data_IF_587171845820
#
_entry.id   IF_587171845820
#
_cell.length_a   1.000
_cell.length_b   1.000
_cell.length_c   1.000
_cell.angle_alpha   90.00
_cell.angle_beta   90.00
_cell.angle_gamma   90.00
#
_symmetry.space_group_name_H-M   'P 1'
#
loop_
_entity.id
_entity.type
_entity.pdbx_description
1 polymer ?
#
# COMPACT_ATOMS: atom_id res chain seq x y z
N UNK A 1 51.87 6.15 -45.43
CA UNK A 1 50.98 6.37 -46.12
C UNK A 1 49.68 6.08 -45.48
N UNK A 2 48.97 6.92 -45.28
CA UNK A 2 47.88 6.46 -44.53
C UNK A 2 46.30 7.61 -44.79
N UNK A 3 45.91 6.69 -45.97
CA UNK A 3 44.55 7.14 -46.48
C UNK A 3 42.98 8.31 -45.27
N UNK A 4 43.67 9.08 -45.08
CA UNK A 4 42.17 9.93 -45.13
C UNK A 4 40.68 9.17 -45.94
N UNK A 5 40.13 8.37 -45.31
CA UNK A 5 38.48 8.22 -45.54
C UNK A 5 37.83 9.85 -45.24
N UNK A 6 37.60 10.98 -46.01
CA UNK A 6 36.44 11.83 -46.10
C UNK A 6 35.35 11.14 -45.73
N UNK A 7 34.32 11.47 -44.63
CA UNK A 7 33.05 11.44 -44.73
C UNK A 7 32.26 12.23 -45.02
N UNK A 8 31.66 12.21 -46.40
CA UNK A 8 31.39 13.26 -47.06
C UNK A 8 29.62 13.32 -46.06
N UNK A 9 29.36 13.95 -45.14
CA UNK A 9 28.02 14.75 -44.84
C UNK A 9 27.19 15.20 -45.80
N UNK A 10 26.55 14.88 -46.38
CA UNK A 10 25.77 15.84 -47.49
C UNK A 10 24.81 16.65 -45.98
N UNK A 11 24.16 17.38 -45.79
CA UNK A 11 23.45 18.00 -44.97
C UNK A 11 22.86 18.52 -46.57
N UNK A 12 21.82 17.99 -46.22
CA UNK A 12 20.80 18.16 -47.35
C UNK A 12 19.84 18.89 -46.26
N UNK A 13 19.81 20.76 -46.08
CA UNK A 13 18.59 21.72 -45.56
C UNK A 13 17.89 21.35 -46.22
N UNK A 14 16.97 20.74 -46.41
CA UNK A 14 15.44 20.77 -47.28
C UNK A 14 14.63 21.42 -45.83
N UNK A 15 14.29 22.31 -45.40
CA UNK A 15 13.21 22.59 -44.35
C UNK A 15 11.99 22.23 -44.39
N UNK A 16 11.77 21.46 -45.96
CA UNK A 16 10.33 21.02 -46.29
C UNK A 16 10.32 20.00 -45.47
N UNK A 17 11.79 19.29 -45.86
CA UNK A 17 11.55 17.80 -45.62
C UNK A 17 11.71 17.55 -44.26
N UNK A 18 12.77 18.69 -42.89
CA UNK A 18 12.15 18.20 -41.54
C UNK A 18 10.79 18.62 -41.21
N UNK A 19 10.26 19.23 -41.48
CA UNK A 19 8.67 19.54 -41.45
C UNK A 19 7.65 18.49 -41.16
N UNK A 20 8.22 18.21 -42.58
CA UNK A 20 7.40 16.03 -42.84
C UNK A 20 7.90 14.71 -42.43
N UNK A 21 9.01 15.09 -42.26
CA UNK A 21 9.28 13.97 -41.19
C UNK A 21 9.19 14.28 -39.70
N UNK A 22 8.87 15.44 -39.47
CA UNK A 22 8.34 15.75 -37.95
C UNK A 22 7.23 15.34 -38.03
N UNK A 23 6.08 16.34 -38.86
CA UNK A 23 4.79 16.08 -38.87
C UNK A 23 4.27 14.50 -38.89
N UNK A 24 5.13 13.43 -39.51
CA UNK A 24 4.79 11.80 -39.73
C UNK A 24 5.25 11.30 -38.77
N UNK A 25 6.13 11.80 -37.70
CA UNK A 25 6.28 10.89 -36.49
C UNK A 25 6.02 11.60 -35.60
N UNK A 26 5.29 13.24 -35.67
CA UNK A 26 4.04 13.17 -34.26
C UNK A 26 2.79 12.64 -35.24
N UNK A 27 2.54 12.41 -35.72
CA UNK A 27 1.52 11.86 -36.44
C UNK A 27 1.31 10.35 -35.80
N UNK A 28 2.22 9.63 -35.64
CA UNK A 28 2.80 8.31 -35.62
C UNK A 28 2.49 7.68 -33.58
N UNK A 29 3.04 9.02 -33.22
CA UNK A 29 2.79 8.61 -31.59
C UNK A 29 1.28 9.84 -30.69
N UNK A 30 0.54 9.54 -31.23
CA UNK A 30 -0.94 10.33 -30.84
C UNK A 30 -1.77 8.83 -30.51
N UNK A 31 -1.72 8.74 -28.93
CA UNK A 31 -2.69 7.65 -28.20
C UNK A 31 -4.27 8.23 -28.87
N UNK A 32 -5.05 7.08 -29.44
CA UNK A 32 -6.38 7.45 -30.27
C UNK A 32 -7.01 7.65 -29.15
N UNK A 33 -8.01 8.23 -29.27
CA UNK A 33 -9.36 8.28 -28.08
C UNK A 33 -9.64 6.93 -27.60
N UNK A 34 -10.30 6.18 -28.50
CA UNK A 34 -10.67 4.76 -28.14
C UNK A 34 -9.11 3.68 -26.99
N UNK A 35 -7.90 3.73 -27.97
CA UNK A 35 -7.15 3.28 -27.45
C UNK A 35 -6.60 3.67 -25.95
N UNK A 36 -6.76 5.07 -25.61
CA UNK A 36 -6.90 5.15 -24.21
C UNK A 36 -7.35 5.02 -23.34
N UNK A 37 -9.13 5.23 -23.62
CA UNK A 37 -9.71 4.34 -23.10
C UNK A 37 -9.73 3.36 -22.72
N UNK A 38 -9.66 2.32 -23.40
CA UNK A 38 -9.73 1.04 -23.30
C UNK A 38 -8.71 0.77 -22.16
N UNK A 39 -7.19 1.15 -22.54
CA UNK A 39 -6.31 1.49 -21.55
C UNK A 39 -6.46 1.48 -20.13
N UNK A 40 -7.11 2.59 -20.20
CA UNK A 40 -7.75 3.18 -18.75
C UNK A 40 -8.92 2.25 -18.44
N UNK A 41 -9.73 1.35 -18.65
CA UNK A 41 -10.56 0.08 -18.42
C UNK A 41 -10.27 -1.11 -18.08
N UNK A 42 -9.21 -1.49 -19.08
CA UNK A 42 -8.10 -2.80 -18.50
C UNK A 42 -7.22 -2.31 -17.38
N UNK A 43 -6.63 -0.99 -17.33
CA UNK A 43 -5.76 -1.06 -16.42
C UNK A 43 -6.55 -0.84 -15.18
N UNK A 44 -8.25 -0.30 -14.99
CA UNK A 44 -9.07 -0.31 -13.58
C UNK A 44 -9.49 -1.71 -13.17
N UNK A 45 -10.19 -2.59 -14.40
CA UNK A 45 -10.35 -3.41 -14.84
C UNK A 45 -9.35 -4.90 -13.90
N UNK A 46 -7.86 -4.65 -14.36
CA UNK A 46 -7.21 -5.42 -14.12
C UNK A 46 -6.77 -5.23 -12.33
N UNK A 47 -6.91 -3.89 -12.01
CA UNK A 47 -6.34 -3.64 -10.53
C UNK A 47 -7.39 -3.58 -9.71
N UNK A 48 -8.53 -3.59 -10.37
CA UNK A 48 -10.02 -3.77 -9.23
C UNK A 48 -10.24 -5.90 -8.88
N UNK A 49 -9.78 -6.99 -10.33
CA UNK A 49 -9.88 -7.67 -10.08
C UNK A 49 -8.83 -8.70 -9.16
N UNK A 50 -7.37 -7.78 -8.82
CA UNK A 50 -6.59 -8.42 -8.47
C UNK A 50 -6.55 -7.67 -6.55
N UNK A 51 -7.41 -6.70 -6.77
CA UNK A 51 -7.52 -5.92 -5.23
C UNK A 51 -8.93 -6.87 -4.56
N UNK A 52 -9.28 -8.14 -5.16
CA UNK A 52 -11.21 -8.58 -4.75
C UNK A 52 -10.57 -9.36 -3.64
N UNK A 53 -9.42 -10.47 -3.40
CA UNK A 53 -9.20 -10.84 -2.26
C UNK A 53 -8.78 -9.72 -1.09
N UNK A 54 -9.05 -8.86 -1.25
CA UNK A 54 -8.68 -7.74 0.22
C UNK A 54 -9.87 -7.59 0.72
N UNK A 55 -10.90 -7.95 0.61
CA UNK A 55 -11.76 -7.92 0.76
C UNK A 55 -12.13 -9.19 1.87
N UNK A 56 -11.55 -10.39 1.74
CA UNK A 56 -11.08 -10.99 3.17
C UNK A 56 -10.00 -11.03 3.81
N UNK A 57 -9.44 -9.99 3.69
CA UNK A 57 -8.15 -10.36 4.47
C UNK A 57 -8.45 -9.72 5.93
N UNK A 58 -7.62 -10.98 6.49
CA UNK A 58 -8.02 -11.22 8.13
C UNK A 58 -6.59 -10.65 8.39
N UNK A 59 -6.50 -9.81 9.95
CA UNK A 59 -5.28 -9.25 10.28
C UNK A 59 -4.76 -10.24 11.32
N UNK A 60 -3.66 -10.57 11.18
CA UNK A 60 -3.00 -11.38 12.44
C UNK A 60 -1.42 -11.10 12.92
N UNK A 61 -1.15 -12.23 13.99
CA UNK A 61 0.44 -12.08 14.08
C UNK A 61 0.88 -13.52 13.99
N UNK A 62 2.03 -14.08 13.51
CA UNK A 62 2.37 -15.12 12.88
C UNK A 62 3.13 -15.81 14.70
N UNK A 63 2.65 -17.25 14.66
CA UNK A 63 3.10 -18.23 15.29
C UNK A 63 4.03 -19.05 15.06
N UNK A 64 4.31 -20.07 15.77
CA UNK A 64 4.80 -21.00 15.40
C UNK A 64 4.40 -22.26 14.30
N UNK A 65 3.30 -22.28 13.84
CA UNK A 65 3.40 -22.88 12.99
C UNK A 65 3.35 -21.92 11.37
N UNK A 66 3.20 -21.05 11.32
CA UNK A 66 4.14 -19.91 10.21
C UNK A 66 5.45 -20.20 10.12
N UNK A 67 6.05 -20.30 11.16
CA UNK A 67 7.54 -20.68 11.31
C UNK A 67 7.91 -21.54 9.91
N UNK A 68 9.18 -21.43 9.11
CA UNK A 68 9.82 -22.34 8.28
C UNK A 68 9.85 -23.68 9.17
N UNK A 69 9.36 -24.47 7.80
CA UNK A 69 9.37 -26.04 7.55
C UNK A 69 10.47 -26.48 8.22
N UNK A 70 10.47 -27.12 9.18
CA UNK A 70 11.49 -27.96 9.94
C UNK A 70 12.42 -27.02 10.97
N UNK A 71 11.73 -26.30 11.21
CA UNK A 71 12.28 -25.33 12.57
C UNK A 71 11.98 -25.76 13.88
N UNK A 72 12.94 -25.76 14.96
CA UNK A 72 12.38 -26.12 16.24
C UNK A 72 11.25 -25.60 16.28
N UNK A 73 10.63 -24.23 16.02
CA UNK A 73 9.63 -23.74 16.48
C UNK A 73 7.71 -24.37 15.86
N UNK A 74 8.83 -24.42 14.71
CA UNK A 74 7.59 -25.10 14.09
C UNK A 74 6.99 -26.41 14.26
N UNK A 75 8.20 -27.37 14.41
CA UNK A 75 8.01 -28.88 14.59
C UNK A 75 7.19 -29.23 16.20
N UNK A 76 7.53 -28.09 17.44
CA UNK A 76 7.21 -28.07 18.58
C UNK A 76 5.23 -27.77 18.40
N UNK A 77 5.05 -26.34 17.41
CA UNK A 77 4.02 -26.68 17.36
C UNK A 77 2.63 -27.47 16.43
N UNK A 78 3.31 -27.78 15.30
CA UNK A 78 2.94 -29.03 15.04
C UNK A 78 2.75 -30.47 15.59
N UNK A 79 3.66 -30.83 16.69
CA UNK A 79 3.49 -31.94 17.50
C UNK A 79 2.67 -32.09 18.27
N UNK A 80 2.35 -30.49 19.10
CA UNK A 80 1.80 -29.85 20.44
C UNK A 80 0.08 -30.16 19.04
N UNK A 81 -0.19 -29.43 18.07
CA UNK A 81 -1.59 -29.52 17.56
C UNK A 81 -1.39 -31.07 16.90
N UNK A 82 -0.69 -31.65 16.54
CA UNK A 82 -1.32 -33.41 16.86
C UNK A 82 -1.86 -33.92 17.50
N UNK A 83 -0.77 -34.25 18.88
CA UNK A 83 -1.11 -34.68 20.04
C UNK A 83 -1.77 -33.99 21.51
N UNK A 84 -2.10 -33.09 20.75
CA UNK A 84 -2.73 -32.46 22.10
C UNK A 84 -4.07 -31.55 21.76
N UNK A 85 -4.19 -31.27 20.13
CA UNK A 85 -5.04 -30.33 19.45
C UNK A 85 -4.44 -28.97 19.37
N UNK A 86 -5.01 -28.53 18.29
CA UNK A 86 -4.56 -26.80 17.85
C UNK A 86 -4.64 -25.90 18.97
N UNK A 87 -5.77 -25.83 19.60
CA UNK A 87 -5.93 -24.66 21.14
C UNK A 87 -4.70 -25.00 22.26
N UNK A 88 -4.35 -26.23 21.82
CA UNK A 88 -3.17 -25.85 22.89
C UNK A 88 -2.08 -25.15 22.72
N UNK A 89 -1.76 -25.06 21.27
CA UNK A 89 -0.52 -23.86 21.06
C UNK A 89 -1.11 -22.25 21.01
N UNK A 90 -2.45 -21.87 21.33
CA UNK A 90 -3.10 -20.51 22.06
C UNK A 90 -3.86 -20.66 23.33
N UNK A 91 -3.38 -21.06 24.28
CA UNK A 91 -4.57 -21.16 25.54
C UNK A 91 -4.31 -19.29 25.86
N UNK A 92 -5.39 -19.45 26.84
CA UNK A 92 -6.17 -18.27 26.74
C UNK A 92 -6.14 -18.18 28.63
N UNK A 93 -5.75 -16.77 29.18
CA UNK A 93 -5.68 -16.44 30.43
C UNK A 93 -6.71 -16.35 31.00
N UNK A 94 -8.03 -16.22 31.79
CA UNK A 94 -9.00 -15.50 32.42
C UNK A 94 -8.93 -15.51 33.81
N UNK A 95 -8.81 -14.15 34.27
CA UNK A 95 -8.61 -13.77 35.92
C UNK A 95 -10.05 -13.25 35.90
N UNK A 96 -10.70 -13.83 37.59
CA UNK A 96 -11.92 -12.93 37.77
C UNK A 96 -11.93 -12.67 39.10
N UNK A 97 -12.30 -11.21 39.52
CA UNK A 97 -12.35 -11.06 40.96
C UNK A 97 -13.36 -12.09 41.97
N UNK A 98 -12.97 -11.98 42.96
CA UNK A 98 -13.62 -12.56 44.08
C UNK A 98 -13.80 -11.88 45.15
N UNK A 99 -14.83 -11.70 45.93
CA UNK A 99 -15.70 -11.11 47.11
C UNK A 99 -14.68 -10.90 48.06
N UNK A 100 -13.95 -10.39 48.97
CA UNK A 100 -12.94 -10.15 49.85
C UNK A 100 -13.37 -10.85 51.37
N UNK A 101 -12.26 -11.94 51.82
CA UNK A 101 -12.88 -12.37 53.42
C UNK A 101 -13.52 -13.84 52.60
N UNK A 102 -13.55 -14.61 51.52
CA UNK A 102 -13.96 -15.41 51.66
C UNK A 102 -12.86 -17.49 52.33
N UNK A 103 -13.68 -17.87 52.45
CA UNK A 103 -13.17 -19.21 53.58
C UNK A 103 -12.96 -19.79 52.12
N UNK A 104 -11.79 -20.92 51.93
CA UNK A 104 -11.22 -21.85 51.25
C UNK A 104 -12.21 -22.63 50.40
N UNK A 105 -13.46 -22.69 51.08
CA UNK A 105 -14.31 -23.92 50.33
C UNK A 105 -15.57 -22.97 49.89
N UNK A 106 -15.59 -21.28 50.05
CA UNK A 106 -16.42 -20.88 49.19
C UNK A 106 -15.88 -20.42 48.34
N UNK A 107 -14.93 -19.57 48.12
CA UNK A 107 -13.66 -19.51 47.00
C UNK A 107 -13.53 -20.79 46.08
N UNK A 108 -13.65 -21.75 46.46
CA UNK A 108 -13.61 -22.94 45.39
C UNK A 108 -14.93 -23.18 45.26
N UNK A 109 -15.83 -22.77 45.24
CA UNK A 109 -17.25 -22.83 45.12
C UNK A 109 -17.48 -21.74 44.08
N UNK A 110 -17.28 -21.19 44.36
CA UNK A 110 -17.08 -19.69 43.30
C UNK A 110 -16.01 -20.16 42.36
N UNK A 111 -14.99 -20.58 42.28
CA UNK A 111 -14.13 -20.87 41.01
C UNK A 111 -15.10 -22.08 40.04
N UNK A 112 -15.79 -23.10 40.82
CA UNK A 112 -15.73 -24.12 40.08
C UNK A 112 -17.31 -23.55 39.26
N UNK A 113 -18.37 -22.71 39.78
CA UNK A 113 -19.69 -22.24 39.36
C UNK A 113 -18.88 -21.41 38.08
N UNK A 114 -17.83 -20.32 38.18
CA UNK A 114 -17.39 -19.80 36.94
C UNK A 114 -16.56 -20.71 36.53
N UNK A 115 -16.10 -21.42 36.56
CA UNK A 115 -15.66 -22.70 35.46
C UNK A 115 -16.22 -23.57 34.88
N UNK A 116 -17.55 -23.68 34.87
CA UNK A 116 -18.85 -24.58 34.89
C UNK A 116 -19.37 -23.64 33.61
N UNK A 117 -19.48 -22.28 33.80
CA UNK A 117 -19.63 -20.95 32.91
C UNK A 117 -19.43 -20.71 31.67
N UNK A 118 -17.64 -20.72 32.27
CA UNK A 118 -17.14 -20.73 30.92
C UNK A 118 -16.39 -21.96 30.13
N UNK A 119 -16.56 -23.04 30.55
CA UNK A 119 -16.93 -24.50 29.71
C UNK A 119 -17.83 -24.42 29.12
N UNK A 120 -18.66 -23.98 29.63
CA UNK A 120 -19.67 -23.83 28.42
C UNK A 120 -19.70 -22.77 26.99
N UNK A 121 -18.96 -21.76 27.36
CA UNK A 121 -19.29 -21.05 25.96
C UNK A 121 -18.57 -21.94 25.02
N UNK A 122 -19.35 -21.43 23.77
CA UNK A 122 -19.20 -22.51 22.02
C UNK A 122 -17.04 -21.91 21.95
N UNK A 123 -17.32 -22.78 21.00
CA UNK A 123 -15.24 -22.66 21.14
C UNK A 123 -14.47 -22.93 22.38
N UNK A 124 -14.65 -23.20 23.21
CA UNK A 124 -13.57 -23.54 24.57
C UNK A 124 -13.86 -24.99 24.83
N UNK A 125 -12.59 -25.11 24.22
CA UNK A 125 -12.60 -26.95 24.42
C UNK A 125 -12.22 -27.45 26.04
N UNK A 126 -11.36 -26.68 26.94
CA UNK A 126 -11.59 -27.05 28.24
C UNK A 126 -11.19 -25.64 28.64
N UNK A 127 -11.49 -25.94 30.24
CA UNK A 127 -11.19 -24.73 30.93
C UNK A 127 -10.56 -25.58 32.31
N UNK A 128 -9.44 -25.03 32.58
CA UNK A 128 -8.59 -25.07 33.93
C UNK A 128 -8.22 -24.71 34.77
N UNK A 129 -8.75 -24.28 35.84
CA UNK A 129 -8.68 -23.95 37.50
C UNK A 129 -6.70 -23.47 37.53
N UNK A 130 -7.20 -22.70 37.33
CA UNK A 130 -5.09 -22.54 37.50
C UNK A 130 -4.60 -21.96 38.45
N UNK A 131 -5.64 -21.58 39.71
CA UNK A 131 -5.26 -20.96 41.14
C UNK A 131 -5.93 -19.51 41.70
N UNK A 132 -5.54 -19.57 42.93
CA UNK A 132 -6.12 -18.33 43.46
C UNK A 132 -4.91 -17.09 43.64
N UNK A 133 -4.74 -16.13 44.18
CA UNK A 133 -3.98 -15.28 44.66
C UNK A 133 -3.79 -15.21 46.47
N UNK A 134 -2.82 -14.61 47.18
CA UNK A 134 -2.60 -15.13 48.16
C UNK A 134 -3.92 -14.68 49.03
N UNK A 135 -4.74 -13.42 48.76
CA UNK A 135 -5.76 -12.79 49.81
C UNK A 135 -7.46 -13.88 49.30
N UNK A 136 -6.97 -14.61 47.69
CA UNK A 136 -8.34 -15.63 47.46
C UNK A 136 -9.29 -14.28 46.89
N UNK A 137 -8.74 -13.17 46.40
CA UNK A 137 -9.85 -12.30 45.71
C UNK A 137 -10.30 -12.34 44.63
N UNK A 138 -8.91 -12.85 43.49
CA UNK A 138 -8.82 -13.17 42.49
C UNK A 138 -8.42 -14.81 42.10
N UNK A 139 -9.26 -15.07 41.26
CA UNK A 139 -9.44 -16.47 41.08
C UNK A 139 -8.50 -16.55 39.32
N UNK A 140 -7.79 -17.74 38.35
CA UNK A 140 -7.66 -17.58 37.53
C UNK A 140 -7.64 -18.80 36.60
N UNK A 141 -7.59 -19.00 35.73
CA UNK A 141 -8.45 -20.15 34.66
C UNK A 141 -7.35 -20.29 33.13
N UNK A 142 -6.89 -21.01 32.96
CA UNK A 142 -6.48 -21.47 31.48
C UNK A 142 -7.63 -21.82 31.12
N UNK A 143 -7.80 -21.21 30.06
CA UNK A 143 -8.66 -21.90 28.75
C UNK A 143 -8.05 -22.20 27.68
N UNK A 144 -8.73 -23.16 27.22
CA UNK A 144 -7.86 -23.67 25.61
C UNK A 144 -9.09 -23.51 24.60
N UNK A 145 -9.08 -23.33 23.33
CA UNK A 145 -9.80 -23.07 22.29
C UNK A 145 -9.88 -24.25 21.84
N UNK A 146 -11.12 -24.41 21.05
CA UNK A 146 -11.16 -25.62 19.93
C UNK A 146 -10.03 -25.92 19.00
N UNK A 147 -9.78 -24.62 18.17
CA UNK A 147 -8.75 -24.45 17.03
C UNK A 147 -7.65 -23.26 17.60
N UNK A 148 -6.95 -23.16 16.79
CA UNK A 148 -5.48 -22.42 16.76
C UNK A 148 -5.33 -21.06 17.42
N UNK A 149 -4.66 -20.47 17.55
CA UNK A 149 -4.51 -19.36 18.08
C UNK A 149 -4.95 -18.19 16.88
N UNK A 150 -4.82 -18.48 15.18
CA UNK A 150 -5.30 -17.66 14.46
C UNK A 150 -6.38 -18.20 13.75
N UNK A 151 -7.61 -19.03 14.63
CA UNK A 151 -8.41 -19.80 13.98
C UNK A 151 -9.63 -18.15 14.48
N UNK A 152 -10.71 -18.54 13.54
CA UNK A 152 -12.20 -17.35 13.65
C UNK A 152 -12.82 -17.85 14.86
N UNK A 153 -12.84 -18.86 15.54
CA UNK A 153 -13.50 -19.52 16.90
C UNK A 153 -12.48 -18.84 17.63
N UNK A 154 -11.48 -19.00 17.69
CA UNK A 154 -10.37 -17.97 19.08
C UNK A 154 -10.56 -17.07 19.06
N UNK A 155 -10.70 -15.90 18.17
CA UNK A 155 -11.06 -14.67 18.25
C UNK A 155 -12.60 -14.49 18.74
N UNK A 156 -13.63 -15.38 18.55
CA UNK A 156 -14.92 -15.22 18.80
C UNK A 156 -14.69 -15.59 20.26
N UNK A 157 -14.19 -16.85 20.60
CA UNK A 157 -14.31 -17.24 21.89
C UNK A 157 -13.64 -15.81 22.85
N UNK A 158 -12.53 -15.20 22.26
CA UNK A 158 -12.20 -14.31 23.33
C UNK A 158 -12.97 -12.75 23.54
N UNK A 159 -13.93 -12.82 22.30
CA UNK A 159 -15.35 -11.92 22.38
C UNK A 159 -16.02 -11.92 23.32
N UNK A 160 -16.79 -13.50 23.36
CA UNK A 160 -17.62 -14.01 24.21
C UNK A 160 -17.17 -14.29 25.63
N UNK A 161 -15.74 -14.65 26.07
CA UNK A 161 -15.11 -14.39 27.18
C UNK A 161 -15.19 -12.61 27.76
N UNK A 162 -14.83 -11.98 27.41
CA UNK A 162 -15.04 -10.56 27.60
C UNK A 162 -16.55 -10.38 27.69
N UNK A 163 -17.48 -10.63 26.88
CA UNK A 163 -19.07 -10.22 27.15
C UNK A 163 -19.49 -10.85 28.37
N UNK A 164 -18.77 -12.02 28.77
CA UNK A 164 -19.45 -12.91 30.22
C UNK A 164 -19.92 -12.36 31.62
N UNK A 165 -20.71 -12.37 31.75
CA UNK A 165 -20.53 -11.36 32.79
C UNK A 165 -20.63 -13.23 34.37
N UNK A 166 -19.52 -13.16 35.35
CA UNK A 166 -19.06 -13.93 36.01
C UNK A 166 -20.31 -14.32 36.76
N UNK A 167 -20.45 -15.99 36.82
CA UNK A 167 -21.25 -16.26 37.93
C UNK A 167 -21.23 -16.46 38.88
N UNK A 168 -22.47 -16.23 39.98
CA UNK A 168 -22.39 -16.05 41.33
C UNK A 168 -22.02 -14.60 41.81
N UNK A 169 -20.93 -14.75 43.30
CA UNK A 169 -20.45 -13.38 43.92
C UNK A 169 -19.26 -13.24 42.94
N UNK A 170 -18.81 -13.45 42.08
CA UNK A 170 -17.77 -12.79 41.53
C UNK A 170 -18.19 -11.86 40.51
N UNK A 171 -17.02 -10.95 40.08
CA UNK A 171 -17.40 -9.66 39.63
C UNK A 171 -15.86 -9.53 38.70
N UNK A 172 -16.16 -8.81 37.75
CA UNK A 172 -14.42 -8.40 36.71
C UNK A 172 -14.15 -9.74 36.41
N UNK A 173 -14.33 -9.88 35.20
CA UNK A 173 -13.73 -11.00 34.19
C UNK A 173 -12.56 -10.15 33.43
N UNK A 174 -11.11 -10.58 33.72
CA UNK A 174 -10.28 -10.14 32.63
C UNK A 174 -10.01 -11.24 31.83
N UNK A 175 -9.75 -10.74 30.46
CA UNK A 175 -8.94 -12.31 29.26
C UNK A 175 -7.60 -11.38 29.01
N UNK A 176 -6.60 -12.37 29.55
CA UNK A 176 -5.59 -12.31 28.88
C UNK A 176 -4.49 -12.92 28.16
N UNK A 177 -3.24 -12.82 27.93
CA UNK A 177 -2.52 -13.79 27.23
C UNK A 177 -2.01 -13.43 26.06
N UNK A 178 -0.74 -14.37 25.18
CA UNK A 178 -0.48 -13.53 24.22
C UNK A 178 -1.17 -13.75 22.97
N UNK A 179 -2.57 -14.85 22.53
CA UNK A 179 -3.46 -15.15 22.13
C UNK A 179 -4.02 -13.59 21.89
N UNK A 180 -4.35 -13.20 23.39
CA UNK A 180 -5.84 -12.59 23.30
C UNK A 180 -4.94 -10.74 23.05
N UNK A 181 -3.74 -11.02 23.29
CA UNK A 181 -3.29 -9.78 22.91
C UNK A 181 -3.04 -9.78 21.86
N UNK A 182 -2.19 -10.53 20.91
CA UNK A 182 -2.18 -10.64 19.39
C UNK A 182 -3.81 -10.20 18.63
N UNK A 183 -4.64 -10.68 18.80
CA UNK A 183 -6.16 -10.49 18.45
C UNK A 183 -6.15 -8.65 18.88
N UNK A 184 -5.84 -7.98 20.06
CA UNK A 184 -5.96 -6.93 20.88
C UNK A 184 -4.76 -5.63 19.76
N UNK A 185 -3.77 -6.36 19.85
CA UNK A 185 -2.96 -5.89 18.36
C UNK A 185 -3.52 -5.61 16.89
N UNK A 186 -4.04 -6.05 16.82
CA UNK A 186 -4.76 -6.54 15.19
C UNK A 186 -6.10 -6.01 14.96
N UNK A 187 -6.55 -6.00 16.09
CA UNK A 187 -7.81 -4.97 16.06
C UNK A 187 -7.42 -3.44 15.93
N UNK A 188 -6.88 -2.77 16.64
CA UNK A 188 -6.21 -1.43 16.90
C UNK A 188 -5.57 -1.62 16.03
N UNK A 189 -4.72 -1.82 15.10
CA UNK A 189 -4.13 -1.70 13.70
C UNK A 189 -4.93 -1.95 13.06
N UNK A 190 -6.38 -2.31 12.53
CA UNK A 190 -7.33 -2.20 11.70
C UNK A 190 -8.19 -1.50 11.70
N UNK A 191 -8.24 -1.05 13.13
CA UNK A 191 -9.03 -0.14 13.47
C UNK A 191 -8.42 1.40 13.14
N UNK A 192 -7.36 1.43 13.21
CA UNK A 192 -6.35 2.76 12.74
C UNK A 192 -6.05 2.87 11.65
N UNK A 193 -6.38 1.63 10.51
CA UNK A 193 -6.29 1.75 9.28
C UNK A 193 -6.62 2.86 8.52
N UNK A 194 -8.16 2.75 8.58
CA UNK A 194 -8.99 4.15 7.80
C UNK A 194 -8.89 5.33 8.01
N UNK A 195 -8.15 5.81 9.32
CA UNK A 195 -7.77 7.31 9.76
C UNK A 195 -6.46 7.69 9.20
N UNK A 196 -5.48 6.09 9.36
CA UNK A 196 -4.26 6.72 8.81
C UNK A 196 -4.13 6.61 7.30
N UNK A 197 -4.89 5.65 6.40
CA UNK A 197 -4.90 5.98 4.79
C UNK A 197 -5.93 7.50 4.75
N UNK A 198 -6.75 7.57 5.23
CA UNK A 198 -7.44 9.12 5.37
C UNK A 198 -6.31 10.53 5.27
N UNK A 199 -5.56 10.23 6.07
CA UNK A 199 -4.41 11.52 6.48
C UNK A 199 -3.79 11.33 5.67
N UNK A 200 -2.71 9.92 5.04
CA UNK A 200 -1.87 9.91 4.16
C UNK A 200 -2.59 10.49 2.79
N UNK A 201 -3.58 10.17 2.36
CA UNK A 201 -4.66 10.31 0.91
C UNK A 201 -4.72 11.67 1.12
N UNK A 202 -5.14 12.60 2.20
CA UNK A 202 -5.78 13.65 2.35
C UNK A 202 -4.61 14.73 2.50
N UNK A 203 -3.10 14.60 3.28
CA UNK A 203 -1.88 14.99 3.13
C UNK A 203 -1.68 15.54 1.41
N UNK A 204 -1.54 14.10 0.67
CA UNK A 204 -0.87 13.84 -0.28
C UNK A 204 -1.93 14.46 -1.64
N UNK A 205 -2.72 15.17 -1.35
CA UNK A 205 -4.14 15.51 -1.92
C UNK A 205 -3.21 17.08 -1.70
N UNK A 206 -3.20 17.56 -0.79
CA UNK A 206 -3.05 18.84 -0.60
C UNK A 206 -1.77 19.55 -1.30
N UNK A 207 -0.84 18.38 -1.23
CA UNK A 207 0.75 19.08 -1.31
C UNK A 207 0.82 18.36 -3.04
N UNK A 208 0.08 18.01 -3.32
CA UNK A 208 0.15 18.07 -4.97
C UNK A 208 -1.30 18.68 -5.81
N UNK A 209 -1.60 19.17 -5.52
CA UNK A 209 -3.04 20.48 -5.12
C UNK A 209 -1.68 21.55 -5.23
N UNK A 210 -1.21 21.95 -4.30
CA UNK A 210 -0.54 23.07 -4.15
C UNK A 210 0.99 22.84 -5.73
N UNK A 211 1.30 21.89 -5.96
CA UNK A 211 2.70 21.51 -6.78
C UNK A 211 1.94 21.38 -7.95
N UNK A 212 1.25 20.98 -8.26
CA UNK A 212 0.56 20.45 -9.93
C UNK A 212 -0.36 21.60 -9.96
N UNK A 213 -0.97 22.56 -8.84
CA UNK A 213 -2.34 23.71 -9.55
C UNK A 213 -3.41 23.09 -10.17
N UNK A 214 -3.44 21.89 -10.12
CA UNK A 214 -4.79 21.49 -10.29
C UNK A 214 -5.13 20.27 -9.25
N UNK A 215 -6.48 20.38 -9.71
CA UNK A 215 -7.39 19.18 -8.74
C UNK A 215 -7.87 17.96 -9.61
N UNK A 216 -7.53 17.76 -10.67
CA UNK A 216 -7.95 16.21 -11.18
C UNK A 216 -6.37 15.97 -11.26
N UNK A 217 -5.35 16.39 -11.72
CA UNK A 217 -4.43 15.25 -11.84
C UNK A 217 -4.02 14.88 -10.37
N UNK A 218 -3.94 15.38 -8.42
CA UNK A 218 -3.65 14.99 -7.54
C UNK A 218 -4.78 13.65 -7.36
N UNK A 219 -5.71 14.03 -8.23
CA UNK A 219 -7.15 13.02 -7.80
C UNK A 219 -7.09 11.73 -8.27
N UNK A 220 -6.35 11.85 -9.63
CA UNK A 220 -5.89 10.47 -10.47
C UNK A 220 -5.25 9.74 -9.57
N UNK A 221 -4.13 10.58 -9.18
CA UNK A 221 -2.58 10.05 -9.15
C UNK A 221 -2.93 9.35 -7.67
N UNK A 222 -3.31 10.41 -6.67
CA UNK A 222 -4.08 9.58 -5.33
C UNK A 222 -4.71 8.36 -5.59
N UNK A 223 -5.72 8.32 -6.19
CA UNK A 223 -6.56 7.34 -6.75
C UNK A 223 -5.96 6.04 -7.34
N UNK A 224 -5.09 6.31 -7.87
CA UNK A 224 -4.40 5.29 -8.53
C UNK A 224 -3.38 4.51 -7.86
N UNK A 225 -3.08 5.37 -6.71
CA UNK A 225 -1.96 4.99 -5.84
C UNK A 225 -3.31 4.16 -4.96
N UNK A 226 -4.07 4.13 -4.62
CA UNK A 226 -5.42 3.61 -3.32
C UNK A 226 -5.77 2.27 -4.36
N UNK A 227 -6.14 2.22 -5.61
CA UNK A 227 -6.41 1.24 -6.20
C UNK A 227 -5.33 0.09 -6.40
N UNK A 228 -4.09 0.78 -6.33
CA UNK A 228 -2.61 -0.57 -6.76
C UNK A 228 -2.61 -0.63 -5.80
N UNK A 229 -2.43 -0.06 -4.40
CA UNK A 229 -2.39 -0.70 -2.81
C UNK A 229 -3.44 -1.78 -2.75
N UNK A 230 -4.88 -1.56 -2.84
CA UNK A 230 -5.48 -2.96 -2.63
C UNK A 230 -5.33 -3.80 -3.46
N UNK A 231 -4.74 -3.35 -4.79
CA UNK A 231 -4.42 -4.82 -5.67
C UNK A 231 -3.10 -5.54 -4.80
N UNK A 232 -2.10 -4.65 -4.51
CA UNK A 232 -0.97 -5.54 -3.91
C UNK A 232 -1.30 -6.06 -2.37
N UNK A 233 -2.40 -5.82 -1.79
CA UNK A 233 -2.80 -6.20 -0.42
C UNK A 233 -3.90 -7.23 -0.98
N UNK A 234 -4.88 -7.35 -2.03
CA UNK A 234 -5.11 -8.41 -2.45
C UNK A 234 -4.37 -9.40 -3.24
N UNK A 235 -3.28 -9.25 -3.71
CA UNK A 235 -2.33 -10.34 -4.38
C UNK A 235 -1.06 -11.03 -2.32
N UNK A 236 -1.36 -10.13 -2.05
CA UNK A 236 -0.88 -10.84 -0.15
C UNK A 236 -1.97 -11.76 0.20
N UNK A 237 -3.04 -11.37 -0.08
CA UNK A 237 -3.88 -12.42 0.77
C UNK A 237 -4.19 -13.30 -0.30
N UNK A 238 -4.07 -13.28 -1.55
CA UNK A 238 -4.60 -13.98 -2.40
C UNK A 238 -3.18 -15.76 -2.02
N UNK A 239 -2.02 -15.35 -1.95
CA UNK A 239 -0.78 -16.09 -2.10
C UNK A 239 -0.69 -16.22 -0.13
N UNK A 240 -0.76 -15.94 0.86
CA UNK A 240 -0.53 -15.93 2.09
C UNK A 240 -1.33 -16.23 2.94
N UNK A 241 -2.81 -15.70 2.65
CA UNK A 241 -3.72 -15.82 3.08
C UNK A 241 -4.64 -17.32 2.76
N UNK A 242 -4.55 -17.20 1.51
CA UNK A 242 -5.60 -18.34 0.56
C UNK A 242 -4.63 -19.18 -0.08
N UNK A 243 -3.25 -19.22 0.09
CA UNK A 243 -2.61 -20.34 -0.50
C UNK A 243 -2.08 -20.27 -1.84
N UNK A 244 -2.53 -19.43 -2.52
CA UNK A 244 -2.55 -19.73 -4.46
C UNK A 244 -0.89 -19.64 -4.15
N UNK A 245 -0.46 -20.62 -5.27
CA UNK A 245 1.00 -20.55 -5.26
C UNK A 245 2.44 -20.85 -3.98
N UNK A 246 1.27 -20.93 -3.11
CA UNK A 246 2.15 -21.39 -2.23
C UNK A 246 3.44 -22.31 -2.16
N UNK A 247 3.38 -23.16 -2.75
CA UNK A 247 4.50 -24.25 -3.10
C UNK A 247 5.75 -23.16 -4.23
N UNK A 248 5.20 -21.84 -4.75
CA UNK A 248 6.12 -21.00 -4.93
C UNK A 248 7.04 -20.17 -4.27
N UNK A 249 6.12 -19.83 -3.68
CA UNK A 249 6.02 -18.75 -2.61
C UNK A 249 6.69 -19.07 -0.82
N UNK A 250 7.15 -20.35 -0.98
CA UNK A 250 7.04 -21.36 0.13
C UNK A 250 5.99 -21.09 1.35
N UNK A 251 5.06 -20.89 1.04
CA UNK A 251 3.36 -21.12 2.30
C UNK A 251 3.82 -22.20 2.13
N UNK A 252 3.67 -22.97 3.15
CA UNK A 252 3.03 -23.91 3.92
C UNK A 252 2.31 -23.78 4.82
N UNK A 253 1.70 -23.14 5.15
CA UNK A 253 0.65 -22.94 6.44
C UNK A 253 -0.13 -21.54 6.23
N UNK A 254 -1.10 -21.62 5.17
CA UNK A 254 -1.93 -20.07 4.97
C UNK A 254 -2.44 -19.54 6.46
N UNK A 255 -2.56 -18.60 5.99
CA UNK A 255 -2.86 -17.55 7.42
C UNK A 255 -3.13 -16.37 7.47
N UNK A 256 -3.52 -15.79 8.78
CA UNK A 256 -4.30 -14.09 8.50
C UNK A 256 -3.10 -13.47 8.10
N UNK A 257 -2.73 -12.04 7.21
CA UNK A 257 -1.83 -11.27 6.97
C UNK A 257 -1.28 -10.39 8.01
N UNK A 258 -0.02 -10.69 8.04
CA UNK A 258 0.54 -9.83 8.98
C UNK A 258 0.25 -8.32 9.55
N UNK A 259 -0.17 -8.09 10.97
CA UNK A 259 -1.28 -7.06 11.23
C UNK A 259 -0.84 -5.89 11.31
N UNK A 260 0.94 -5.48 11.58
CA UNK A 260 1.22 -4.20 10.78
C UNK A 260 1.64 -4.20 9.41
N UNK A 261 1.62 -5.50 8.13
CA UNK A 261 1.87 -5.39 7.33
C UNK A 261 1.14 -4.07 6.38
N UNK A 262 -0.08 -3.88 6.08
CA UNK A 262 -0.66 -3.04 5.66
C UNK A 262 -0.69 -1.60 5.94
N UNK A 263 0.42 -1.18 7.31
CA UNK A 263 0.75 0.36 7.60
C UNK A 263 1.59 0.49 7.26
N UNK A 264 2.81 -0.94 7.13
CA UNK A 264 4.16 -0.28 6.56
C UNK A 264 4.03 -0.10 5.22
N UNK A 265 3.42 -1.19 4.06
CA UNK A 265 3.03 -0.91 3.10
C UNK A 265 2.40 0.55 2.43
N UNK A 266 0.88 1.06 2.67
CA UNK A 266 1.03 2.38 3.00
C UNK A 266 1.71 3.55 3.06
N UNK A 267 2.61 3.37 4.21
CA UNK A 267 4.00 4.47 4.16
C UNK A 267 4.80 4.55 2.74
N UNK A 268 5.30 3.20 2.88
CA UNK A 268 6.28 2.91 1.92
C UNK A 268 6.01 3.01 0.19
N UNK A 269 5.35 2.39 -0.07
CA UNK A 269 4.43 2.82 -1.37
C UNK A 269 3.98 4.03 -1.67
N UNK A 270 3.60 4.96 -0.52
CA UNK A 270 3.27 5.71 -0.78
C UNK A 270 4.11 6.96 -1.14
N UNK A 271 5.04 7.06 -0.08
CA UNK A 271 6.47 7.47 -0.77
C UNK A 271 7.00 7.20 -1.51
N UNK A 272 6.99 5.96 -2.94
CA UNK A 272 7.62 5.71 -3.78
C UNK A 272 7.19 6.33 -4.62
N UNK A 273 5.85 6.29 -4.29
CA UNK A 273 4.33 6.06 -5.47
C UNK A 273 4.63 8.20 -5.69
N UNK A 274 4.55 8.72 -4.45
CA UNK A 274 4.92 10.45 -4.88
C UNK A 274 6.18 10.78 -5.73
N UNK A 275 7.22 10.10 -5.07
CA UNK A 275 8.61 10.40 -6.03
C UNK A 275 8.30 10.63 -7.71
N UNK A 276 7.90 9.09 -7.98
CA UNK A 276 7.79 9.06 -9.70
C UNK A 276 6.28 9.77 -10.01
N UNK A 277 5.89 10.25 -9.43
CA UNK A 277 4.51 10.99 -9.48
C UNK A 277 5.19 12.40 -9.99
N UNK A 278 5.91 12.79 -9.34
CA UNK A 278 6.00 14.55 -9.26
C UNK A 278 7.23 13.97 -10.66
N UNK A 279 7.78 13.37 -10.98
CA UNK A 279 8.79 12.80 -12.01
C UNK A 279 8.04 13.02 -13.19
N UNK A 280 6.74 12.28 -13.51
CA UNK A 280 5.98 12.28 -14.76
C UNK A 280 4.93 13.10 -14.63
N UNK A 281 4.38 13.92 -13.61
CA UNK A 281 3.52 15.10 -14.08
C UNK A 281 4.41 16.46 -13.87
N UNK A 282 5.49 16.77 -13.50
CA UNK A 282 6.07 17.78 -13.44
C UNK A 282 6.84 18.17 -14.86
N UNK A 283 7.24 16.92 -15.61
CA UNK A 283 7.76 17.07 -17.15
C UNK A 283 6.18 17.36 -17.70
N UNK A 284 4.79 16.66 -17.76
CA UNK A 284 3.49 16.99 -18.30
C UNK A 284 3.37 18.29 -18.32
N UNK A 285 3.06 19.06 -17.09
CA UNK A 285 3.33 20.46 -16.60
C UNK A 285 3.73 21.23 -17.07
N UNK A 286 5.27 21.07 -17.23
CA UNK A 286 6.42 21.85 -17.96
C UNK A 286 6.20 22.13 -19.44
N UNK A 287 5.86 20.61 -19.62
CA UNK A 287 5.55 20.90 -21.54
C UNK A 287 4.39 21.50 -21.95
N UNK A 288 3.25 21.68 -21.03
CA UNK A 288 2.06 22.79 -20.73
C UNK A 288 2.27 23.95 -20.52
N UNK A 289 2.77 23.92 -19.67
CA UNK A 289 3.36 25.32 -19.73
C UNK A 289 3.78 26.31 -20.41
N UNK A 290 4.97 25.51 -21.46
CA UNK A 290 5.93 26.09 -22.70
C UNK A 290 4.47 26.29 -23.65
N UNK A 291 3.44 26.02 -23.84
CA UNK A 291 2.13 25.61 -24.87
C UNK A 291 2.26 25.10 -25.87
N UNK A 292 2.37 23.41 -25.26
CA UNK A 292 2.14 22.52 -26.04
C UNK A 292 0.39 22.12 -25.79
N UNK A 293 -0.07 21.64 -26.68
CA UNK A 293 -1.50 21.43 -26.48
C UNK A 293 -1.29 19.81 -25.38
N UNK A 294 -2.16 20.34 -24.52
CA UNK A 294 -2.48 19.50 -22.98
C UNK A 294 -2.24 18.11 -23.75
N UNK A 295 -3.07 17.29 -24.74
CA UNK A 295 -2.59 15.28 -25.28
C UNK A 295 -1.29 15.23 -25.27
N UNK A 296 -0.25 16.32 -26.33
CA UNK A 296 0.95 16.18 -26.83
C UNK A 296 1.41 16.66 -25.20
N UNK A 297 1.90 17.27 -24.37
CA UNK A 297 1.94 17.76 -23.11
C UNK A 297 2.51 16.27 -23.22
N UNK A 298 1.44 15.61 -22.34
CA UNK A 298 1.25 13.77 -21.83
C UNK A 298 2.25 13.20 -22.11
N UNK A 299 1.89 12.88 -23.39
CA UNK A 299 3.24 12.28 -24.35
C UNK A 299 4.88 12.59 -24.23
N UNK A 300 5.02 13.88 -24.11
CA UNK A 300 5.94 14.16 -24.14
C UNK A 300 6.90 14.27 -22.59
N UNK A 301 5.89 14.48 -21.72
CA UNK A 301 6.01 14.54 -20.24
C UNK A 301 6.66 12.83 -19.87
N UNK A 302 5.69 11.44 -20.53
CA UNK A 302 5.94 10.46 -20.38
C UNK A 302 7.13 9.85 -21.04
N UNK A 303 7.48 10.43 -22.35
CA UNK A 303 8.57 10.11 -22.68
C UNK A 303 9.86 10.61 -21.87
N UNK A 304 9.51 11.72 -21.47
CA UNK A 304 10.76 12.02 -20.53
C UNK A 304 11.19 11.21 -19.55
N UNK A 305 10.17 11.19 -18.41
CA UNK A 305 9.45 10.67 -17.24
C UNK A 305 10.31 9.18 -16.64
N UNK A 306 9.64 8.18 -18.26
CA UNK A 306 9.39 6.81 -18.27
C UNK A 306 11.13 5.90 -17.91
N UNK A 307 11.70 6.57 -18.55
CA UNK A 307 12.99 6.12 -18.32
C UNK A 307 13.59 5.64 -16.83
N UNK A 308 13.39 6.60 -16.25
CA UNK A 308 13.44 7.25 -15.02
C UNK A 308 12.45 6.10 -13.73
N UNK A 309 11.02 6.40 -14.22
CA UNK A 309 10.06 5.42 -13.48
C UNK A 309 10.57 3.53 -13.91
N UNK A 310 11.03 3.37 -14.81
CA UNK A 310 11.20 2.20 -15.15
C UNK A 310 12.67 1.55 -14.86
N UNK A 311 13.39 2.09 -14.60
CA UNK A 311 14.93 1.87 -13.97
C UNK A 311 14.41 1.88 -12.30
N UNK A 312 14.11 2.88 -11.35
CA UNK A 312 13.95 2.91 -10.41
C UNK A 312 12.71 1.77 -9.97
N UNK A 313 11.62 1.24 -10.96
CA UNK A 313 10.71 0.64 -10.22
C UNK A 313 11.72 -0.97 -10.30
N UNK A 314 12.09 -1.48 -11.69
CA UNK A 314 12.74 -2.45 -11.38
C UNK A 314 14.06 -2.82 -10.20
N UNK A 315 14.83 -1.50 -9.68
CA UNK A 315 15.42 -1.26 -9.18
C UNK A 315 14.95 -1.60 -7.49
N UNK A 316 13.83 -1.33 -7.48
CA UNK A 316 12.74 -1.38 -6.18
C UNK A 316 11.91 -2.90 -5.79
N UNK A 317 11.79 -3.08 -7.17
CA UNK A 317 11.18 -4.75 -7.18
C UNK A 317 12.34 -5.60 -6.84
N UNK A 318 13.62 -5.41 -7.72
CA UNK A 318 14.31 -6.32 -7.40
C UNK A 318 15.07 -6.15 -5.98
N UNK A 319 15.25 -5.16 -5.32
CA UNK A 319 15.25 -5.53 -3.99
C UNK A 319 14.33 -5.79 -2.67
N UNK A 320 13.47 -5.63 -2.97
CA UNK A 320 11.98 -5.83 -2.82
C UNK A 320 11.74 -7.57 -2.59
N UNK A 321 11.94 -7.87 -4.20
CA UNK A 321 11.59 -9.40 -5.03
C UNK A 321 12.65 -10.23 -3.68
N UNK A 322 13.85 -9.86 -3.14
CA UNK A 322 15.21 -10.72 -2.37
C UNK A 322 14.49 -11.05 -1.49
N UNK A 323 13.54 -10.52 -1.07
CA UNK A 323 13.17 -10.34 0.63
C UNK A 323 12.27 -11.64 0.23
N UNK A 324 11.51 -12.01 -0.48
CA UNK A 324 10.00 -12.89 -0.79
C UNK A 324 10.91 -14.29 -0.25
N UNK A 325 12.25 -14.57 -0.28
CA UNK A 325 12.98 -15.60 -0.27
C UNK A 325 13.90 -15.95 0.90
N UNK A 326 13.33 -14.83 1.76
CA UNK A 326 14.15 -14.97 3.05
C UNK A 326 13.18 -16.08 3.72
N UNK A 327 13.95 -16.67 5.11
CA UNK A 327 13.32 -17.91 5.33
C UNK A 327 12.09 -17.32 6.64
N UNK A 328 12.47 -15.87 6.94
CA UNK A 328 11.41 -15.34 7.73
C UNK A 328 10.14 -15.51 7.56
N UNK A 329 9.33 -15.57 8.35
CA UNK A 329 7.73 -15.92 7.78
C UNK A 329 6.79 -14.59 7.67
N UNK A 330 7.63 -13.62 8.87
CA UNK A 330 7.13 -11.61 8.61
C UNK A 330 7.53 -11.08 7.19
N UNK A 331 8.95 -11.24 6.76
CA UNK A 331 9.97 -10.85 6.14
C UNK A 331 9.00 -11.40 4.63
N UNK A 332 9.07 -12.29 4.43
CA UNK A 332 8.16 -12.81 2.74
C UNK A 332 7.48 -12.00 2.42
N UNK A 333 6.03 -12.08 3.39
CA UNK A 333 4.56 -11.43 2.72
C UNK A 333 5.19 -9.90 2.58
N UNK A 334 5.89 -8.71 3.31
CA UNK A 334 6.60 -7.59 3.64
C UNK A 334 7.15 -7.86 1.74
N UNK A 335 8.16 -8.25 1.72
CA UNK A 335 8.89 -8.09 0.30
C UNK A 335 7.79 -8.26 -0.77
N UNK A 336 7.16 -9.49 -1.19
CA UNK A 336 5.97 -9.18 -1.51
C UNK A 336 5.71 -8.78 -2.33
N UNK A 337 4.54 -8.35 -1.00
CA UNK A 337 3.55 -6.92 -1.39
C UNK A 337 4.37 -5.78 -1.57
N UNK A 338 5.64 -5.35 -0.76
CA UNK A 338 5.96 -4.22 -1.69
C UNK A 338 6.66 -4.15 -2.97
N UNK A 339 7.43 -5.33 -3.13
CA UNK A 339 7.63 -5.92 -5.06
C UNK A 339 6.22 -5.73 -5.73
N UNK A 340 5.20 -6.57 -5.44
CA UNK A 340 4.42 -6.33 -6.35
C UNK A 340 3.65 -4.98 -6.31
N UNK A 341 3.42 -4.35 -5.16
CA UNK A 341 3.35 -2.83 -5.30
C UNK A 341 3.58 -1.92 -6.00
N UNK A 342 5.10 -2.09 -6.28
CA UNK A 342 5.73 -1.07 -6.96
C UNK A 342 5.90 -1.66 -8.41
N UNK A 343 5.46 -3.00 -8.70
CA UNK A 343 5.04 -3.33 -9.91
C UNK A 343 3.47 -2.57 -10.53
N UNK A 344 2.90 -2.67 -9.64
CA UNK A 344 1.30 -2.23 -10.29
C UNK A 344 1.60 -0.86 -10.13
N UNK A 345 2.08 -0.18 -9.51
CA UNK A 345 1.75 0.88 -9.19
C UNK A 345 2.61 1.88 -10.35
N UNK A 346 3.93 1.03 -10.51
CA UNK A 346 4.96 1.98 -12.07
C UNK A 346 4.67 1.53 -13.30
N UNK A 347 3.59 0.16 -13.22
CA UNK A 347 3.60 -0.62 -14.84
C UNK A 347 2.32 0.11 -15.21
N UNK A 348 1.73 -0.28 -14.21
CA UNK A 348 -0.37 -0.32 -14.81
C UNK A 348 -0.45 1.44 -14.04
N UNK A 349 -0.53 1.49 -12.92
CA UNK A 349 -0.91 2.86 -13.00
C UNK A 349 -0.09 3.70 -13.51
N UNK A 350 1.34 4.24 -13.87
CA UNK A 350 1.81 5.46 -14.19
C UNK A 350 2.17 5.55 -15.43
N UNK A 351 2.41 3.94 -15.75
CA UNK A 351 2.73 4.00 -17.15
C UNK A 351 1.47 3.79 -18.26
N UNK A 352 0.56 3.40 -18.01
CA UNK A 352 -0.83 3.10 -18.76
C UNK A 352 -1.91 3.95 -18.24
N UNK A 353 -2.55 3.70 -16.78
CA UNK A 353 -3.85 4.27 -16.79
C UNK A 353 -3.68 5.71 -16.40
N UNK A 354 -2.71 6.50 -15.69
CA UNK A 354 -2.68 7.84 -15.64
C UNK A 354 -2.40 8.82 -17.26
N UNK A 355 -1.42 8.15 -18.10
CA UNK A 355 -1.09 8.86 -19.21
C UNK A 355 -2.93 8.45 -19.95
N UNK A 356 -3.30 7.90 -19.78
CA UNK A 356 -4.63 7.62 -20.66
C UNK A 356 -5.90 8.56 -20.26
N UNK A 357 -5.47 8.65 -18.69
CA UNK A 357 -6.61 8.96 -17.93
C UNK A 357 -6.60 10.84 -18.01
N UNK A 358 -5.19 11.36 -18.68
CA UNK A 358 -4.83 12.68 -18.93
C UNK A 358 -5.37 12.88 -20.36
N UNK A 359 -5.04 11.94 -20.94
CA UNK A 359 -5.38 12.31 -22.55
C UNK A 359 -6.71 12.48 -22.79
N UNK A 360 -7.77 11.37 -22.31
CA UNK A 360 -9.24 11.57 -22.17
C UNK A 360 -9.39 12.65 -21.43
N UNK A 361 -9.07 13.40 -20.95
CA UNK A 361 -9.38 14.75 -19.69
C UNK A 361 -8.85 16.06 -20.56
N UNK A 362 -7.64 16.16 -21.43
CA UNK A 362 -7.02 16.88 -21.88
C UNK A 362 -6.82 18.15 -21.50
N UNK A 363 -7.63 19.39 -21.89
CA UNK A 363 -7.30 20.69 -20.77
C UNK A 363 -8.09 20.76 -19.71
N UNK A 364 -8.82 19.65 -19.47
CA UNK A 364 -9.68 19.80 -18.10
C UNK A 364 -8.82 19.15 -17.05
N UNK A 365 -7.57 18.13 -17.43
CA UNK A 365 -6.98 17.79 -16.23
C UNK A 365 -6.08 19.09 -15.76
N UNK A 366 -6.10 20.32 -16.58
CA UNK A 366 -5.24 21.60 -15.36
C UNK A 366 -5.84 22.27 -15.08
N UNK A 367 -7.43 21.96 -14.72
CA UNK A 367 -8.05 22.94 -13.98
C UNK A 367 -8.32 23.28 -12.97
N UNK A 368 -8.06 24.69 -12.61
CA UNK A 368 -7.98 24.70 -11.11
C UNK A 368 -9.37 25.95 -10.72
N UNK A 369 -10.36 25.91 -9.94
CA UNK A 369 -11.06 27.31 -9.54
C UNK A 369 -10.48 28.47 -9.04
N UNK A 370 -10.71 29.62 -10.02
CA UNK A 370 -9.88 30.74 -9.96
C UNK A 370 -9.96 31.18 -8.14
N UNK A 371 -11.02 30.79 -7.24
CA UNK A 371 -11.03 31.29 -5.85
C UNK A 371 -9.65 30.35 -5.40
N UNK A 372 -9.26 29.57 -5.79
CA UNK A 372 -8.31 28.55 -5.07
C UNK A 372 -6.69 29.00 -5.81
N UNK A 373 -7.07 29.29 -7.13
CA UNK A 373 -5.94 30.10 -7.72
C UNK A 373 -5.51 31.09 -7.22
N UNK A 374 -6.27 32.14 -6.60
CA UNK A 374 -5.96 33.25 -6.35
C UNK A 374 -5.01 33.37 -4.43
N UNK A 375 -5.42 32.19 -3.78
CA UNK A 375 -5.30 31.70 -2.46
C UNK A 375 -3.47 31.13 -2.30
N UNK A 376 -3.55 30.03 -3.44
CA UNK A 376 -2.47 29.22 -3.58
C UNK A 376 -0.96 30.24 -3.56
N UNK A 377 -0.21 29.71 -3.02
CA UNK A 377 1.10 30.58 -3.21
C UNK A 377 1.67 29.80 -4.75
N UNK A 378 2.29 30.85 -5.26
CA UNK A 378 3.14 30.57 -6.78
C UNK A 378 4.46 29.73 -5.84
N UNK A 379 4.67 28.22 -5.93
CA UNK A 379 5.32 27.83 -5.76
C UNK A 379 6.11 27.05 -7.04
N UNK A 380 7.31 28.01 -7.18
CA UNK A 380 8.14 27.99 -8.87
C UNK A 380 9.17 26.56 -8.79
N UNK A 381 8.62 25.46 -8.61
CA UNK A 381 8.92 24.14 -8.44
C UNK A 381 9.76 23.85 -10.08
N UNK A 382 9.92 24.21 -10.67
CA UNK A 382 10.45 24.36 -12.55
C UNK A 382 11.50 25.27 -12.30
N UNK A 383 11.88 26.25 -11.65
CA UNK A 383 12.86 27.26 -11.87
C UNK A 383 12.46 28.00 -13.07
N UNK A 384 11.69 27.98 -13.50
CA UNK A 384 11.31 29.32 -14.45
C UNK A 384 11.47 30.84 -14.06
N UNK A 385 11.27 30.99 -12.87
CA UNK A 385 12.29 32.19 -12.84
C UNK A 385 13.83 32.45 -12.96
N UNK A 386 14.31 31.62 -12.48
CA UNK A 386 15.60 31.50 -12.78
C UNK A 386 16.07 31.22 -14.47
N UNK A 387 15.24 30.71 -15.21
CA UNK A 387 15.52 30.87 -16.66
C UNK A 387 15.50 32.08 -17.25
N UNK A 388 14.33 33.07 -17.08
CA UNK A 388 14.44 34.28 -17.08
C UNK A 388 15.21 35.32 -16.71
N UNK A 389 16.10 35.12 -15.46
CA UNK A 389 16.94 35.68 -15.08
C UNK A 389 17.83 35.16 -15.84
N UNK A 390 17.92 34.88 -16.08
CA UNK A 390 19.33 34.18 -17.12
C UNK A 390 18.91 34.35 -18.93
N UNK A 391 18.12 34.02 -19.00
CA UNK A 391 17.94 34.43 -20.54
C UNK A 391 18.89 35.72 -20.97
N UNK A 392 19.68 35.04 -21.71
CA UNK A 392 20.89 36.42 -22.28
C UNK A 392 19.99 37.66 -23.30
N UNK A 393 20.42 39.14 -22.62
CA UNK A 393 19.79 39.62 -23.33
C UNK A 393 19.53 39.81 -24.99
N UNK A 394 18.07 39.58 -25.36
CA UNK A 394 18.49 39.46 -27.35
C UNK A 394 19.30 40.85 -27.60
N UNK A 395 19.99 40.44 -28.85
CA UNK A 395 20.82 42.07 -29.30
C UNK A 395 19.68 42.73 -29.59
N UNK A 396 19.68 44.03 -29.95
CA UNK A 396 18.98 44.89 -29.78
C UNK A 396 19.15 45.08 -31.37
N UNK A 397 18.32 45.11 -32.57
CA UNK A 397 18.36 45.16 -33.68
C UNK A 397 18.56 46.46 -33.87
N UNK A 398 19.93 47.08 -34.37
CA UNK A 398 19.50 48.79 -34.80
C UNK A 398 19.04 48.60 -35.89
N UNK A 399 17.82 50.19 -35.56
CA UNK A 399 16.76 50.58 -36.52
C UNK A 399 17.71 50.73 -38.06
N UNK A 400 17.21 51.01 -38.84
CA UNK A 400 17.73 51.03 -40.48
C UNK A 400 17.71 52.65 -40.56
N UNK A 401 18.82 52.70 -40.64
CA UNK A 401 19.30 54.68 -40.63
C UNK A 401 18.19 55.01 -41.66
N UNK A 402 17.40 56.12 -41.42
CA UNK A 402 17.21 56.42 -42.66
C UNK A 402 17.45 57.86 -43.15
N UNK A 403 17.85 57.25 -44.45
CA UNK A 403 19.09 58.04 -45.60
C UNK A 403 17.47 59.02 -45.76
N UNK A 404 18.35 60.46 -45.11
CA UNK A 404 17.60 61.59 -45.95
C UNK A 404 18.29 61.81 -47.20
N UNK A 405 17.46 61.30 -48.38
CA UNK A 405 17.71 62.00 -49.44
C UNK A 405 17.18 63.44 -49.55
N UNK A 406 17.83 64.30 -49.70
CA UNK A 406 18.20 65.83 -50.27
C UNK A 406 18.84 66.47 -51.59
N UNK A 407 18.02 66.59 -52.34
CA UNK A 407 18.50 67.31 -53.37
C UNK A 407 18.02 66.48 -55.30
#
# INVERSE_FOLDING_TARGET
>A
MAEHKKVNILLVDDPNNATEMDSRAHRRATLSTPTALATALASVALLVLVAVPFWSMRLGLPDGGSEPEGSGSQLAYALTAEKFGEGYNGPLVVTVDLPAGLDEGRATDAQLDVGEQLAGLEHAHAVVPAGFNEDRTVTMFQVLPEEGPNAVSTEELVRDLRATEPAGEASNLGVAGMTSGFIDVSEKLSDALPLYLGVVVGLSLLIMVLVFRSILVPLIATGGFVLSMFAAMGGVVAIYQWGWLGSVFGVHNPGPVLSFLPTIMIGVLFGLAMDYQLFIASGMREAYAHGLPARQAVLTGLRSGRAVVIAAAIIMISVFGGFIFAHDAMIRPMGFGLAFGVLLDAFVVRLLLMPALMHLLGEKAWWLPRWLDRIMPDVDVEGAQLERAHAPAQPSVPAPDGGAHRA
#
